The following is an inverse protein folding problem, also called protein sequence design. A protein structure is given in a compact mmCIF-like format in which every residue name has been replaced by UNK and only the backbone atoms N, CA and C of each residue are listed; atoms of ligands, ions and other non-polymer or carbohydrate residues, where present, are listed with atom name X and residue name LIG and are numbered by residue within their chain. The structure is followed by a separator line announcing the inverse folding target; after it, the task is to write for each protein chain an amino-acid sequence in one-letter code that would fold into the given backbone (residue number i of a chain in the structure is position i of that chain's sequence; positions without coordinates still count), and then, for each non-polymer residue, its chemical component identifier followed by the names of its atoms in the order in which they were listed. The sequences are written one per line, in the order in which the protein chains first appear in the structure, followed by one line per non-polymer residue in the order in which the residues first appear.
data_IF_914507341876
#
_entry.id   IF_914507341876
#
_cell.length_a   1.000
_cell.length_b   1.000
_cell.length_c   1.000
_cell.angle_alpha   90.00
_cell.angle_beta   90.00
_cell.angle_gamma   90.00
#
_symmetry.space_group_name_H-M   'P 1'
#
loop_
_entity.id
_entity.type
_entity.pdbx_description
1 polymer ?
#
# COMPACT_ATOMS: atom_id res chain seq x y z
N UNK A 1 15.64 -44.63 51.00
CA UNK A 1 15.46 -43.21 50.21
C UNK A 1 15.28 -43.85 48.75
N UNK A 2 14.16 -43.22 48.47
CA UNK A 2 13.79 -43.40 47.03
C UNK A 2 12.12 -41.86 46.87
N UNK A 3 13.47 -41.21 46.16
CA UNK A 3 13.43 -40.06 45.54
C UNK A 3 12.15 -39.68 44.75
N UNK A 4 10.99 -39.14 45.06
CA UNK A 4 9.83 -38.39 44.71
C UNK A 4 10.03 -37.75 43.56
N UNK A 5 9.51 -37.33 42.28
CA UNK A 5 9.99 -36.84 41.51
C UNK A 5 8.62 -35.61 41.02
N UNK A 6 9.22 -34.39 40.78
CA UNK A 6 8.71 -32.84 41.20
C UNK A 6 7.47 -33.17 40.27
N UNK A 7 6.17 -32.73 39.99
CA UNK A 7 5.10 -32.43 39.59
C UNK A 7 5.71 -31.46 38.45
N UNK A 8 5.35 -32.16 36.86
CA UNK A 8 5.30 -31.78 35.67
C UNK A 8 4.56 -30.32 35.76
N UNK A 9 5.66 -29.27 35.40
CA UNK A 9 4.81 -27.96 35.50
C UNK A 9 3.92 -27.76 34.32
N UNK A 10 2.53 -27.69 35.02
CA UNK A 10 1.76 -27.13 33.93
C UNK A 10 2.11 -26.16 32.85
N UNK A 11 2.20 -26.36 31.81
CA UNK A 11 2.62 -25.42 30.32
C UNK A 11 1.67 -24.16 30.94
N UNK A 12 1.93 -23.63 30.65
CA UNK A 12 0.56 -22.60 30.21
C UNK A 12 -0.34 -22.60 29.26
N UNK A 13 -1.27 -23.14 28.80
CA UNK A 13 -2.28 -22.81 27.09
C UNK A 13 -1.63 -21.94 26.57
N UNK A 14 -1.63 -22.21 25.33
CA UNK A 14 -0.88 -21.35 23.99
C UNK A 14 -1.60 -19.92 24.51
N UNK A 15 -1.06 -18.93 25.18
CA UNK A 15 -1.34 -17.63 25.46
C UNK A 15 -2.20 -17.35 24.27
N UNK A 16 -3.38 -16.68 24.23
CA UNK A 16 -4.22 -15.62 23.58
C UNK A 16 -3.10 -15.17 22.64
N UNK A 17 -2.19 -15.03 21.77
CA UNK A 17 -1.62 -14.54 21.06
C UNK A 17 -2.26 -13.48 21.03
N UNK A 18 -1.17 -12.29 21.53
CA UNK A 18 -1.89 -10.80 21.96
C UNK A 18 -2.22 -10.04 20.49
N UNK A 19 -2.89 -9.82 20.65
CA UNK A 19 -3.27 -9.18 19.09
C UNK A 19 -2.48 -8.12 18.88
N UNK A 20 -2.01 -8.43 17.14
CA UNK A 20 -0.84 -7.09 17.30
C UNK A 20 -1.06 -5.61 17.11
N UNK A 21 -0.05 -5.27 17.63
CA UNK A 21 -0.30 -3.47 18.07
C UNK A 21 0.00 -3.00 17.03
N UNK A 22 -0.69 -2.21 15.57
CA UNK A 22 -0.09 -1.69 14.69
C UNK A 22 -0.74 -0.42 15.37
N UNK A 23 0.47 0.81 14.64
CA UNK A 23 0.06 2.03 14.17
C UNK A 23 0.68 2.84 13.11
N UNK A 24 -0.15 3.48 12.48
CA UNK A 24 -0.01 4.43 11.23
C UNK A 24 0.40 5.48 10.95
N UNK A 25 1.63 6.18 11.25
CA UNK A 25 1.65 7.09 10.97
C UNK A 25 1.49 7.95 9.40
N UNK A 26 1.02 9.06 9.47
CA UNK A 26 0.49 9.11 8.11
C UNK A 26 0.92 10.86 8.17
N UNK A 27 1.25 11.51 6.87
CA UNK A 27 1.23 13.39 7.16
C UNK A 27 -0.37 13.66 7.10
N UNK A 28 -0.04 14.75 7.93
CA UNK A 28 -1.37 15.44 8.01
C UNK A 28 -1.52 16.26 7.40
N UNK A 29 -2.78 17.13 7.08
CA UNK A 29 -2.94 17.79 6.05
C UNK A 29 -2.84 19.50 6.85
N UNK A 30 -2.73 20.16 5.92
CA UNK A 30 -2.52 21.90 6.24
C UNK A 30 -3.03 22.33 7.67
N UNK A 31 -4.57 21.77 8.16
CA UNK A 31 -4.95 21.59 9.43
C UNK A 31 -4.37 21.49 10.91
N UNK A 32 -3.40 20.43 9.82
CA UNK A 32 -2.71 19.60 11.12
C UNK A 32 -3.34 18.51 11.89
N UNK A 33 -4.60 18.09 11.05
CA UNK A 33 -5.28 17.35 12.17
C UNK A 33 -5.71 16.14 11.36
N UNK A 34 -6.11 16.48 10.08
CA UNK A 34 -6.96 15.47 8.88
C UNK A 34 -5.56 14.88 8.23
N UNK A 35 -5.94 13.84 7.56
CA UNK A 35 -4.98 13.01 6.73
C UNK A 35 -4.57 14.25 4.92
N UNK A 36 -3.63 14.13 5.42
CA UNK A 36 -2.67 15.21 3.92
C UNK A 36 -2.97 14.33 2.39
N UNK A 37 -2.51 15.21 1.71
CA UNK A 37 -1.73 14.69 0.35
C UNK A 37 -0.79 13.97 -0.04
N UNK A 38 -1.00 12.47 0.59
CA UNK A 38 0.44 11.67 0.62
C UNK A 38 -0.08 10.36 -0.18
N UNK A 39 0.36 10.18 -1.53
CA UNK A 39 -0.08 8.57 -2.31
C UNK A 39 0.41 7.79 -1.41
N UNK A 40 1.76 7.58 -0.94
CA UNK A 40 2.82 6.73 0.07
C UNK A 40 1.77 6.45 1.36
N UNK A 41 1.58 7.71 2.05
CA UNK A 41 0.37 7.55 3.12
C UNK A 41 -0.47 6.52 3.17
N UNK A 42 -1.19 6.77 1.67
CA UNK A 42 -2.71 6.40 1.26
C UNK A 42 -2.47 4.99 0.59
N UNK A 43 -1.31 4.76 0.35
CA UNK A 43 -0.77 3.68 0.07
C UNK A 43 -1.40 2.44 0.98
N UNK A 44 -0.36 2.54 2.18
CA UNK A 44 -0.48 1.62 3.23
C UNK A 44 -1.39 1.90 4.23
N UNK A 45 -2.42 2.84 3.99
CA UNK A 45 -3.43 3.46 4.42
C UNK A 45 -4.33 2.16 4.18
N UNK A 46 -4.44 2.22 2.72
CA UNK A 46 -5.49 1.18 2.18
C UNK A 46 -5.30 0.10 2.61
N UNK A 47 -4.32 -1.01 2.31
CA UNK A 47 -3.74 -1.93 2.79
C UNK A 47 -3.83 -2.62 3.98
N UNK A 48 -3.96 -1.98 5.34
CA UNK A 48 -4.47 -2.15 6.34
C UNK A 48 -6.08 -2.35 6.38
N UNK A 49 -6.87 -1.40 5.46
CA UNK A 49 -7.71 -1.42 5.67
C UNK A 49 -8.43 -3.11 5.27
N UNK A 50 -7.95 -3.29 3.70
CA UNK A 50 -7.72 -4.10 2.85
C UNK A 50 -7.75 -5.45 3.98
N UNK A 51 -6.54 -5.37 4.54
CA UNK A 51 -6.10 -6.45 5.44
C UNK A 51 -7.33 -6.97 6.69
N UNK A 52 -7.98 -5.65 6.94
CA UNK A 52 -8.95 -6.08 8.04
C UNK A 52 -8.55 -6.36 9.37
N UNK A 53 -7.65 -5.72 9.55
CA UNK A 53 -6.45 -5.81 10.91
C UNK A 53 -7.18 -4.36 11.67
N UNK A 54 -7.09 -4.46 12.78
CA UNK A 54 -7.27 -3.12 13.97
C UNK A 54 -6.11 -2.91 13.74
N UNK A 55 -6.11 -1.21 13.43
CA UNK A 55 -4.66 -0.42 13.90
C UNK A 55 -5.21 1.36 14.14
N UNK A 56 -4.23 1.90 14.59
CA UNK A 56 -4.85 3.32 14.97
C UNK A 56 -3.95 3.95 14.28
N UNK A 57 -4.14 5.00 12.85
CA UNK A 57 -4.00 5.56 12.64
C UNK A 57 -3.79 7.35 13.08
N UNK A 58 -2.42 7.82 12.93
CA UNK A 58 -1.75 9.09 13.82
C UNK A 58 -1.63 10.02 12.67
N UNK A 59 -1.97 11.44 12.67
CA UNK A 59 -1.52 11.98 11.84
C UNK A 59 -0.58 12.95 12.25
N UNK A 60 0.64 13.60 11.55
CA UNK A 60 1.67 13.95 11.95
C UNK A 60 1.73 15.09 11.19
N UNK A 61 1.84 16.42 11.90
CA UNK A 61 2.28 17.79 10.84
C UNK A 61 3.64 17.67 11.27
N UNK A 62 4.28 17.50 9.86
CA UNK A 62 5.70 17.80 10.10
C UNK A 62 6.66 19.42 9.39
N UNK A 63 5.36 20.04 10.19
CA UNK A 63 5.68 21.73 10.01
C UNK A 63 5.84 21.88 11.83
N UNK A 64 5.12 20.88 12.93
CA UNK A 64 5.25 21.88 13.96
C UNK A 64 5.37 20.39 14.65
N UNK A 65 5.33 19.54 14.14
CA UNK A 65 6.03 18.17 15.63
C UNK A 65 7.29 17.37 14.79
N UNK A 66 7.87 18.09 14.11
CA UNK A 66 9.25 17.40 13.89
C UNK A 66 10.22 16.37 14.80
N UNK A 67 9.62 16.02 15.91
CA UNK A 67 10.05 15.41 17.19
C UNK A 67 9.48 13.91 17.52
N UNK A 68 7.90 14.56 16.98
CA UNK A 68 7.30 12.81 16.91
C UNK A 68 7.44 11.48 16.73
N UNK A 69 8.71 11.82 15.60
CA UNK A 69 9.21 10.58 15.19
C UNK A 69 10.95 10.24 15.90
N UNK A 70 11.05 11.29 16.36
CA UNK A 70 12.65 11.14 17.26
C UNK A 70 12.90 10.07 17.52
N UNK A 71 12.09 9.36 18.60
CA UNK A 71 12.21 8.66 19.75
C UNK A 71 12.41 7.19 19.66
N UNK A 72 11.55 6.78 18.04
CA UNK A 72 11.71 5.60 17.24
C UNK A 72 12.11 4.96 16.05
N UNK A 73 11.70 6.48 15.20
CA UNK A 73 12.34 6.37 13.15
C UNK A 73 13.01 7.81 13.55
N UNK A 74 14.21 7.96 14.24
CA UNK A 74 14.48 9.65 13.88
C UNK A 74 15.13 9.70 12.81
N UNK A 75 14.22 10.51 11.73
CA UNK A 75 15.07 11.20 10.32
C UNK A 75 14.08 10.21 9.29
N UNK A 76 13.01 9.29 9.42
CA UNK A 76 12.23 8.80 9.02
C UNK A 76 11.27 10.05 7.98
N UNK A 77 11.30 9.15 7.11
CA UNK A 77 9.87 9.64 5.85
C UNK A 77 8.78 9.63 6.31
N UNK A 78 7.62 9.61 6.55
CA UNK A 78 6.27 9.27 6.24
C UNK A 78 5.94 8.46 5.36
N UNK A 79 5.39 7.64 4.74
CA UNK A 79 4.47 6.86 6.58
C UNK A 79 5.43 6.16 6.66
N UNK A 80 5.29 5.92 8.64
CA UNK A 80 6.15 4.90 9.32
C UNK A 80 5.22 4.33 10.00
N UNK A 81 5.33 2.58 9.90
CA UNK A 81 4.68 1.80 10.63
C UNK A 81 5.33 1.69 11.65
N UNK A 82 4.59 1.35 13.46
CA UNK A 82 4.61 0.86 14.54
C UNK A 82 3.68 -0.61 14.73
N UNK A 83 5.00 -1.51 14.67
CA UNK A 83 4.15 -3.25 15.20
C UNK A 83 4.66 -3.71 16.35
N UNK A 84 3.99 -3.67 17.46
CA UNK A 84 4.34 -3.84 18.64
C UNK A 84 5.14 -3.09 19.02
N UNK A 85 5.33 -2.10 18.86
CA UNK A 85 6.30 -0.84 19.06
C UNK A 85 7.52 -0.74 18.50
N UNK A 86 7.25 -1.89 17.41
CA UNK A 86 8.73 -1.48 16.87
C UNK A 86 8.41 -0.93 15.18
N UNK A 87 9.39 0.01 14.87
CA UNK A 87 9.37 0.78 13.83
C UNK A 87 10.10 0.15 12.47
N UNK A 88 9.37 0.18 11.36
CA UNK A 88 9.34 0.02 10.30
C UNK A 88 8.94 1.46 9.20
N UNK A 89 10.17 1.29 8.26
CA UNK A 89 10.08 2.83 7.48
C UNK A 89 10.39 2.00 6.12
N UNK A 90 10.25 3.37 5.09
CA UNK A 90 10.07 3.02 3.69
C UNK A 90 8.67 1.67 3.47
N UNK A 91 7.96 2.82 2.55
CA UNK A 91 7.52 2.25 2.10
C UNK A 91 7.12 0.74 1.06
N UNK A 92 7.86 0.41 0.54
CA UNK A 92 7.63 -1.25 -0.23
C UNK A 92 8.31 -2.18 1.22
N UNK A 93 9.00 -1.56 1.92
CA UNK A 93 9.64 -2.66 2.90
C UNK A 93 8.07 -2.59 4.31
N UNK A 94 7.77 -1.61 4.23
CA UNK A 94 6.07 -1.51 5.65
C UNK A 94 5.67 -2.95 4.31
N UNK A 95 5.14 -2.78 3.12
CA UNK A 95 3.61 -3.91 2.16
C UNK A 95 4.59 -4.96 2.99
N UNK A 96 6.08 -5.44 2.34
CA UNK A 96 5.97 -6.57 2.02
C UNK A 96 6.09 -7.42 3.77
N UNK A 97 6.14 -6.42 4.92
CA UNK A 97 6.33 -6.97 6.00
C UNK A 97 4.49 -7.33 6.63
N UNK A 98 3.86 -6.13 5.93
CA UNK A 98 2.34 -6.45 6.41
C UNK A 98 1.94 -7.74 5.75
N UNK A 99 2.25 -8.13 4.23
CA UNK A 99 1.73 -9.16 3.67
C UNK A 99 2.33 -10.42 4.45
N UNK A 100 3.96 -10.65 4.55
CA UNK A 100 4.36 -11.60 5.42
C UNK A 100 3.68 -11.62 6.90
N UNK A 101 3.26 -10.14 7.68
CA UNK A 101 2.94 -10.89 8.77
C UNK A 101 1.57 -11.33 8.95
N UNK A 102 0.44 -10.42 8.18
CA UNK A 102 -0.90 -10.49 8.02
C UNK A 102 -1.05 -11.20 6.62
N UNK A 103 -0.57 -12.05 5.99
CA UNK A 103 -1.10 -13.54 5.86
C UNK A 103 -2.19 -14.61 5.35
N UNK A 104 -2.34 -15.09 4.74
CA UNK A 104 -3.52 -16.45 4.81
C UNK A 104 -3.04 -17.49 5.77
N UNK A 105 -3.99 -18.32 6.84
CA UNK A 105 -4.81 -18.41 6.50
C UNK A 105 -6.14 -16.99 7.11
N UNK A 106 -5.35 -16.26 8.48
CA UNK A 106 -5.63 -15.64 9.09
C UNK A 106 -6.36 -14.02 8.63
N UNK A 107 -5.69 -13.59 7.21
CA UNK A 107 -5.87 -12.20 6.65
C UNK A 107 -5.65 -12.47 5.37
N UNK A 108 -6.29 -11.69 4.47
CA UNK A 108 -6.24 -11.85 2.68
C UNK A 108 -4.95 -11.24 2.47
N UNK A 109 -4.72 -12.08 1.45
CA UNK A 109 -3.13 -12.20 0.89
C UNK A 109 -4.04 -10.93 -0.25
N UNK A 110 -3.26 -9.79 -0.35
CA UNK A 110 -3.21 -8.67 -1.18
C UNK A 110 -2.60 -8.66 -2.46
N UNK A 111 -1.61 -9.93 -2.70
CA UNK A 111 -0.37 -9.80 -3.94
C UNK A 111 -1.35 -10.08 -5.04
N UNK A 112 -1.30 -9.05 -6.41
CA UNK A 112 -1.72 -9.92 -7.61
C UNK A 112 -1.14 -10.75 -7.96
N UNK A 113 -2.01 -11.46 -8.39
CA UNK A 113 -1.86 -12.75 -9.30
C UNK A 113 -1.25 -12.91 -10.78
N UNK A 114 -1.58 -11.44 -11.44
CA UNK A 114 -0.96 -11.13 -12.70
C UNK A 114 0.62 -10.40 -12.33
N UNK A 115 1.42 -10.80 -12.95
CA UNK A 115 2.73 -9.88 -12.77
C UNK A 115 2.46 -8.47 -13.50
N UNK A 116 1.64 -8.40 -14.77
CA UNK A 116 1.15 -7.25 -15.59
C UNK A 116 0.95 -6.15 -14.18
N UNK A 117 -0.41 -6.78 -13.78
CA UNK A 117 -0.86 -5.33 -12.42
C UNK A 117 0.03 -4.87 -11.86
N UNK A 118 1.12 -5.74 -11.27
CA UNK A 118 1.92 -4.70 -10.87
C UNK A 118 3.04 -3.73 -11.43
N UNK A 119 2.69 -3.72 -13.10
CA UNK A 119 3.37 -2.76 -13.65
C UNK A 119 2.86 -1.86 -14.41
N UNK A 120 1.46 -2.27 -14.46
CA UNK A 120 0.23 -1.45 -15.28
C UNK A 120 0.07 0.04 -14.91
N UNK A 121 0.44 0.93 -15.33
CA UNK A 121 0.54 2.65 -14.75
C UNK A 121 1.86 2.83 -13.89
N UNK A 122 2.88 1.93 -13.82
CA UNK A 122 3.71 2.45 -12.83
C UNK A 122 4.52 3.59 -13.39
N UNK A 123 4.82 3.98 -14.33
CA UNK A 123 5.32 5.39 -14.86
C UNK A 123 4.18 6.64 -14.42
N UNK A 124 3.29 6.61 -15.27
CA UNK A 124 2.52 7.64 -14.46
C UNK A 124 2.70 8.80 -13.91
N UNK A 125 2.57 8.27 -12.67
CA UNK A 125 3.11 9.32 -11.24
C UNK A 125 4.38 10.27 -11.67
N UNK A 126 5.55 9.13 -12.52
CA UNK A 126 6.38 10.02 -12.88
C UNK A 126 6.49 10.95 -13.91
N UNK A 127 5.93 10.27 -15.12
CA UNK A 127 6.00 11.28 -15.76
C UNK A 127 5.39 12.42 -15.63
N UNK A 128 3.92 12.59 -14.80
CA UNK A 128 3.03 13.57 -14.86
C UNK A 128 4.01 14.51 -14.03
N UNK A 129 4.71 13.77 -12.91
CA UNK A 129 5.73 15.05 -12.15
C UNK A 129 6.69 15.75 -13.20
N UNK A 130 7.02 14.92 -14.02
CA UNK A 130 8.13 15.93 -14.95
C UNK A 130 6.97 16.53 -15.53
N UNK A 131 6.21 16.38 -16.29
CA UNK A 131 5.19 17.49 -16.74
C UNK A 131 5.06 18.63 -15.79
N UNK A 132 4.39 18.48 -14.60
CA UNK A 132 3.71 19.69 -13.78
C UNK A 132 5.14 20.26 -13.52
N UNK A 133 5.73 19.88 -13.43
CA UNK A 133 6.91 20.92 -13.24
C UNK A 133 7.94 21.52 -14.22
N UNK A 134 7.67 20.88 -15.01
CA UNK A 134 8.50 20.99 -16.50
C UNK A 134 8.68 22.88 -16.75
N UNK A 135 9.85 23.41 -16.26
CA UNK A 135 9.98 25.16 -16.65
C UNK A 135 10.43 25.80 -17.82
N UNK A 136 10.51 24.86 -19.17
CA UNK A 136 10.67 24.84 -20.11
C UNK A 136 9.47 24.69 -20.93
N UNK A 137 9.02 25.36 -21.57
CA UNK A 137 7.29 25.26 -22.83
C UNK A 137 8.04 25.02 -23.69
N UNK A 138 9.17 24.94 -24.03
CA UNK A 138 9.61 23.68 -25.31
C UNK A 138 9.29 22.13 -25.58
N UNK A 139 9.59 21.75 -24.19
CA UNK A 139 9.17 20.94 -23.93
C UNK A 139 7.34 20.29 -23.71
N UNK A 140 6.63 21.33 -23.11
CA UNK A 140 5.39 20.65 -23.21
C UNK A 140 4.29 20.23 -23.39
N UNK A 141 4.89 19.80 -25.21
CA UNK A 141 4.04 18.96 -25.85
C UNK A 141 4.57 17.65 -25.52
N UNK A 142 5.68 17.37 -25.91
CA UNK A 142 6.41 16.03 -25.43
C UNK A 142 6.71 15.46 -24.31
N UNK A 143 6.38 16.00 -23.30
CA UNK A 143 5.78 15.43 -21.47
C UNK A 143 4.82 15.34 -21.75
N UNK A 144 3.78 15.72 -22.03
CA UNK A 144 2.32 15.69 -21.91
C UNK A 144 2.14 14.30 -23.37
N UNK A 145 2.88 14.83 -24.48
CA UNK A 145 2.10 13.32 -24.90
C UNK A 145 3.15 12.03 -24.54
N UNK A 146 4.40 12.26 -23.92
CA UNK A 146 4.65 10.81 -22.76
C UNK A 146 3.77 10.36 -21.84
N UNK A 147 3.03 11.54 -20.63
CA UNK A 147 2.23 11.01 -20.10
C UNK A 147 0.51 10.61 -20.63
N UNK A 148 0.34 11.19 -21.83
CA UNK A 148 -0.84 10.66 -22.06
C UNK A 148 -0.38 9.15 -22.90
N UNK A 149 0.89 8.64 -23.46
CA UNK A 149 1.16 7.52 -23.85
C UNK A 149 0.52 6.36 -22.66
N UNK A 150 1.27 6.33 -21.39
CA UNK A 150 1.10 6.17 -20.52
C UNK A 150 -0.03 5.86 -19.94
N UNK A 151 -1.12 6.81 -19.95
CA UNK A 151 -2.18 6.77 -19.34
C UNK A 151 -3.50 5.94 -20.67
N UNK A 152 -2.49 5.77 -21.88
CA UNK A 152 -3.58 4.69 -22.70
C UNK A 152 -2.96 3.61 -22.78
N UNK A 153 -1.60 3.62 -22.04
CA UNK A 153 -1.16 1.99 -21.96
C UNK A 153 -2.03 1.42 -20.90
N UNK A 154 -2.46 2.05 -19.99
CA UNK A 154 -3.14 2.00 -18.64
C UNK A 154 -4.79 0.93 -18.83
N UNK A 155 -4.72 2.20 -19.88
CA UNK A 155 -6.21 1.80 -20.44
C UNK A 155 -6.28 0.64 -21.23
N UNK A 156 -5.55 1.05 -22.22
CA UNK A 156 -5.37 -0.75 -22.79
C UNK A 156 -5.50 -2.11 -22.02
N UNK A 157 -4.46 -1.82 -21.32
CA UNK A 157 -4.25 -2.90 -19.78
C UNK A 157 -5.60 -3.29 -19.23
N UNK A 158 -5.95 -2.10 -18.57
CA UNK A 158 -7.92 -2.11 -17.68
C UNK A 158 -8.96 -2.95 -19.33
N UNK A 159 -8.70 -2.32 -20.42
CA UNK A 159 -9.57 -3.39 -21.61
C UNK A 159 -9.75 -4.59 -21.83
N UNK A 160 -8.23 -4.67 -21.58
CA UNK A 160 -7.83 -5.93 -22.22
C UNK A 160 -8.21 -7.27 -21.13
N UNK A 161 -8.79 -8.09 -21.67
CA UNK A 161 -9.40 -9.33 -20.53
C UNK A 161 -8.38 -10.23 -19.91
N UNK A 162 -8.46 -10.51 -18.66
CA UNK A 162 -7.04 -11.22 -18.15
C UNK A 162 -7.63 -12.99 -18.60
N UNK A 163 -6.38 -13.47 -17.69
CA UNK A 163 -7.00 -15.26 -18.41
C UNK A 163 -7.69 -16.17 -17.93
N UNK A 164 -8.27 -15.33 -16.99
CA UNK A 164 -8.87 -15.74 -15.91
C UNK A 164 -10.56 -15.71 -16.37
N UNK A 165 -10.87 -14.55 -17.36
CA UNK A 165 -12.09 -13.98 -17.83
C UNK A 165 -12.23 -14.79 -19.12
N UNK A 166 -11.05 -15.06 -20.33
CA UNK A 166 -11.05 -15.71 -21.17
C UNK A 166 -10.88 -17.23 -21.10
N UNK A 167 -11.30 -17.44 -19.68
CA UNK A 167 -10.84 -18.72 -19.51
C UNK A 167 -12.75 -19.33 -19.31
N UNK A 168 -13.44 -18.20 -18.74
CA UNK A 168 -14.92 -18.09 -18.59
C UNK A 168 -15.16 -17.83 -19.62
N UNK A 169 -15.33 -17.03 -20.53
CA UNK A 169 -15.61 -16.39 -21.99
C UNK A 169 -14.28 -16.10 -23.09
N UNK A 170 -14.27 -17.10 -24.02
CA UNK A 170 -12.97 -16.92 -24.49
C UNK A 170 -13.49 -15.75 -26.18
N UNK A 171 -14.46 -15.71 -26.09
CA UNK A 171 -15.06 -14.68 -27.10
C UNK A 171 -14.78 -13.22 -26.77
N UNK A 172 -14.72 -13.26 -25.21
CA UNK A 172 -14.45 -11.76 -24.30
C UNK A 172 -13.28 -10.98 -25.64
N UNK A 173 -14.43 -9.50 -25.71
CA UNK A 173 -13.20 -8.40 -26.24
C UNK A 173 -12.55 -7.54 -25.64
N UNK A 174 -13.90 -7.26 -24.68
CA UNK A 174 -13.45 -6.10 -23.79
C UNK A 174 -14.01 -6.90 -22.27
N UNK A 175 -12.78 -6.45 -21.09
CA UNK A 175 -12.49 -6.85 -19.71
C UNK A 175 -13.65 -6.46 -19.15
N UNK A 176 -14.20 -7.05 -18.27
CA UNK A 176 -15.49 -6.89 -17.26
C UNK A 176 -14.86 -6.26 -15.87
N UNK A 177 -13.65 -6.96 -15.40
CA UNK A 177 -13.25 -6.25 -14.03
C UNK A 177 -12.91 -5.72 -13.85
N UNK A 178 -12.99 -5.40 -12.17
CA UNK A 178 -13.28 -3.76 -11.44
C UNK A 178 -11.84 -3.54 -11.31
N UNK A 179 -10.95 -3.67 -10.65
CA UNK A 179 -9.96 -3.47 -10.80
C UNK A 179 -8.90 -3.82 -11.73
N UNK A 180 -6.92 -3.75 -11.04
CA UNK A 180 -6.15 -3.70 -12.09
C UNK A 180 -6.29 -5.66 -12.36
N UNK A 181 -6.43 -6.32 -11.30
CA UNK A 181 -6.16 -7.62 -11.23
C UNK A 181 -7.22 -8.59 -11.17
N UNK A 182 -8.81 -8.31 -11.32
CA UNK A 182 -9.79 -8.91 -11.34
C UNK A 182 -10.91 -7.77 -10.25
N UNK A 183 -11.64 -8.67 -9.34
CA UNK A 183 -12.84 -8.18 -8.64
C UNK A 183 -12.37 -7.42 -7.32
N UNK A 184 -11.18 -7.64 -6.71
CA UNK A 184 -10.91 -7.91 -5.35
C UNK A 184 -9.56 -6.00 -5.53
N UNK A 185 -8.89 -5.91 -4.84
CA UNK A 185 -8.49 -4.95 -4.85
C UNK A 185 -7.00 -5.32 -4.32
N UNK A 186 -6.16 -5.04 -4.78
CA UNK A 186 -4.66 -5.84 -4.81
C UNK A 186 -3.46 -4.43 -4.18
N UNK A 187 -2.26 -5.00 -3.90
CA UNK A 187 -1.03 -3.97 -3.44
C UNK A 187 -1.50 -2.86 -4.92
N UNK A 188 -1.55 -3.99 -6.16
CA UNK A 188 -1.42 -3.04 -7.35
C UNK A 188 -2.27 -1.88 -7.37
N UNK A 189 -3.29 -2.07 -6.76
CA UNK A 189 -4.61 -0.82 -6.81
C UNK A 189 -4.17 0.11 -5.63
N UNK A 190 -3.56 -0.66 -4.73
CA UNK A 190 -3.07 0.44 -3.52
C UNK A 190 -2.07 1.08 -3.80
N UNK A 191 -1.18 0.98 -4.65
CA UNK A 191 -0.29 1.54 -5.16
C UNK A 191 -0.62 2.40 -6.45
N UNK A 192 -1.34 2.17 -7.52
CA UNK A 192 -1.93 3.14 -8.35
C UNK A 192 -2.78 3.71 -8.25
N UNK A 193 -3.71 3.66 -7.43
CA UNK A 193 -4.91 4.61 -6.86
C UNK A 193 -4.60 6.07 -6.14
N UNK A 194 -4.18 5.99 -5.52
CA UNK A 194 -3.69 7.21 -4.66
C UNK A 194 -2.97 8.16 -5.83
N UNK A 195 -1.85 7.52 -6.64
CA UNK A 195 -1.05 8.27 -7.46
C UNK A 195 -2.32 8.94 -8.77
N UNK A 196 -2.91 8.17 -8.97
CA UNK A 196 -3.82 8.68 -10.28
C UNK A 196 -5.08 9.95 -9.59
N UNK A 197 -5.06 9.66 -8.58
CA UNK A 197 -6.47 10.74 -7.53
C UNK A 197 -5.21 11.96 -7.43
N UNK A 198 -3.93 11.98 -7.74
CA UNK A 198 -3.39 13.13 -7.60
C UNK A 198 -3.00 13.49 -8.99
N UNK A 199 -3.36 12.98 -10.21
CA UNK A 199 -2.83 13.57 -11.51
C UNK A 199 -4.02 13.75 -11.97
N UNK A 200 -5.55 13.39 -11.67
CA UNK A 200 -6.75 13.80 -11.87
C UNK A 200 -7.24 15.28 -11.79
N UNK A 201 -6.14 16.01 -10.74
CA UNK A 201 -6.36 17.44 -10.77
C UNK A 201 -6.05 18.51 -11.47
#
# INVERSE_FOLDING_TARGET
ALTAQPPLSQQPPPSMAEKPQIQLFVKASEDGESVGHCPFCQRLFMVLLLKGVPFTLTTVDVKRALDVLKDFAPGAQLPVLLYNGEPKTDTVTIEDFLEDKLGPPMFPSLVPQYRESSLAGNDIFHKFSTFIKNPVPAQDEALQRSLLRALLKLDEYLSAPLEYELAHDPHLRASQRRFLDGDQLTLADCNLLPKLNIVQV
#
